data_IF_431940815649
#
_entry.id   IF_431940815649
#
_cell.length_a   1.000
_cell.length_b   1.000
_cell.length_c   1.000
_cell.angle_alpha   90.00
_cell.angle_beta   90.00
_cell.angle_gamma   90.00
#
_symmetry.space_group_name_H-M   'P 1'
#
loop_
_entity.id
_entity.type
_entity.pdbx_description
1 polymer ?
#
# COMPACT_ATOMS: atom_id res chain seq x y z
N UNK A 1 13.65 16.08 31.39
CA UNK A 1 12.51 15.91 31.80
C UNK A 1 12.85 14.18 31.06
N UNK A 2 12.96 13.43 32.11
CA UNK A 2 13.06 11.82 31.34
C UNK A 2 11.53 11.20 30.95
N UNK A 3 11.37 10.95 29.55
CA UNK A 3 10.74 10.41 29.15
C UNK A 3 10.47 8.94 29.59
N UNK A 4 9.95 8.34 30.16
CA UNK A 4 9.17 7.28 30.59
C UNK A 4 8.76 6.38 29.21
N UNK A 5 9.46 5.93 28.39
CA UNK A 5 9.12 4.81 27.08
C UNK A 5 10.60 4.02 26.82
N UNK A 6 11.19 3.56 27.41
CA UNK A 6 12.32 3.29 26.63
C UNK A 6 12.34 1.86 26.13
N UNK A 7 12.45 1.97 24.70
CA UNK A 7 12.57 0.92 23.41
C UNK A 7 13.32 2.40 22.29
N UNK A 8 14.36 1.49 21.85
CA UNK A 8 15.28 2.15 20.94
C UNK A 8 14.30 2.73 19.99
N UNK A 9 14.13 3.88 19.46
CA UNK A 9 13.74 4.06 18.58
C UNK A 9 14.65 4.69 18.16
N UNK A 10 15.37 4.35 16.93
CA UNK A 10 16.50 4.63 16.25
C UNK A 10 16.65 6.05 16.11
N UNK A 11 17.18 6.45 17.05
CA UNK A 11 17.69 8.10 16.66
C UNK A 11 18.18 8.15 15.63
N UNK A 12 17.75 8.46 14.50
CA UNK A 12 17.76 9.24 13.60
C UNK A 12 18.28 10.75 14.22
N UNK A 13 19.44 11.01 14.03
CA UNK A 13 19.76 12.30 14.82
C UNK A 13 19.12 13.23 12.93
N UNK A 14 18.25 14.08 13.62
CA UNK A 14 17.60 14.60 12.64
C UNK A 14 18.55 15.46 11.98
N UNK A 15 18.91 15.08 10.14
CA UNK A 15 19.93 15.41 9.33
C UNK A 15 19.18 16.95 9.25
N UNK A 16 19.52 18.06 9.42
CA UNK A 16 19.80 19.06 8.95
C UNK A 16 18.66 19.06 7.19
N UNK A 17 17.35 19.58 7.83
CA UNK A 17 16.26 19.58 6.19
C UNK A 17 17.33 20.40 5.07
N UNK A 18 18.51 19.33 4.37
CA UNK A 18 18.45 19.90 3.47
C UNK A 18 17.41 19.91 2.26
N UNK A 19 17.12 21.35 1.58
CA UNK A 19 15.85 20.96 1.51
C UNK A 19 16.43 20.69 -0.21
N UNK A 20 15.74 19.65 -0.47
CA UNK A 20 16.10 18.49 -1.50
C UNK A 20 15.33 19.36 -2.72
N UNK A 21 16.06 20.16 -3.74
CA UNK A 21 15.10 20.40 -4.44
C UNK A 21 14.67 19.30 -5.48
N UNK A 22 13.20 19.25 -5.18
CA UNK A 22 12.14 18.43 -5.41
C UNK A 22 12.02 18.59 -7.36
N UNK A 23 12.71 17.66 -7.85
CA UNK A 23 12.22 17.30 -9.21
C UNK A 23 10.78 16.86 -9.87
N UNK A 24 10.65 17.99 -11.04
CA UNK A 24 9.36 16.98 -11.44
C UNK A 24 9.36 15.70 -11.88
N UNK A 25 8.19 15.04 -11.56
CA UNK A 25 8.43 13.52 -11.80
C UNK A 25 7.85 12.44 -10.49
N UNK A 26 7.62 11.43 -10.76
CA UNK A 26 7.06 10.16 -10.07
C UNK A 26 8.14 9.50 -9.30
N UNK A 27 8.16 9.13 -8.11
CA UNK A 27 8.56 8.40 -7.60
C UNK A 27 7.35 6.94 -7.28
N UNK A 28 8.06 5.63 -7.56
CA UNK A 28 6.65 4.94 -7.14
C UNK A 28 7.26 3.91 -5.80
N UNK A 29 6.18 3.81 -5.41
CA UNK A 29 6.10 3.44 -3.74
C UNK A 29 5.34 1.45 -3.90
N UNK A 30 5.98 0.67 -3.62
CA UNK A 30 5.39 -0.43 -3.03
C UNK A 30 5.56 -1.05 -2.50
N UNK A 31 5.01 -2.40 -2.20
CA UNK A 31 5.31 -3.63 -0.69
C UNK A 31 5.03 -4.58 -1.23
N UNK A 32 6.04 -6.01 -0.56
CA UNK A 32 5.44 -6.87 -0.53
C UNK A 32 5.71 -7.59 0.82
N UNK A 33 4.67 -8.23 1.60
CA UNK A 33 4.75 -9.00 2.59
C UNK A 33 3.93 -10.15 2.44
N UNK A 34 4.76 -11.49 2.57
CA UNK A 34 4.40 -12.25 2.72
C UNK A 34 3.29 -13.04 3.82
N UNK A 35 2.31 -13.40 2.90
CA UNK A 35 1.01 -13.63 4.51
C UNK A 35 0.77 -15.02 4.51
N UNK A 36 1.69 -15.57 3.75
CA UNK A 36 0.89 -17.29 3.72
C UNK A 36 0.00 -17.67 2.51
N UNK A 37 -0.76 -16.65 1.77
CA UNK A 37 -1.52 -16.67 0.72
C UNK A 37 -1.50 -17.72 -0.27
N UNK A 38 -0.17 -17.99 -0.89
CA UNK A 38 -0.27 -19.69 -1.14
C UNK A 38 -0.94 -20.60 -0.46
N UNK A 39 -0.99 -20.77 0.66
CA UNK A 39 -1.86 -21.56 1.59
C UNK A 39 -3.31 -21.70 1.44
N UNK A 40 -3.35 -20.46 1.15
CA UNK A 40 -5.26 -20.09 0.95
C UNK A 40 -5.79 -21.14 -0.51
N UNK A 41 -7.26 -21.28 -0.56
CA UNK A 41 -8.14 -21.39 -1.43
C UNK A 41 -8.68 -20.77 -2.10
N UNK A 42 -9.21 -21.08 -3.54
CA UNK A 42 -10.22 -20.29 -4.19
C UNK A 42 -9.19 -19.19 -4.69
N UNK A 43 -9.99 -18.51 -5.59
CA UNK A 43 -9.41 -17.52 -6.08
C UNK A 43 -8.35 -16.51 -5.73
N UNK A 44 -8.36 -16.62 -4.27
CA UNK A 44 -7.40 -15.97 -3.09
C UNK A 44 -6.51 -16.30 -3.05
N UNK A 45 -5.87 -17.81 -3.59
CA UNK A 45 -4.57 -18.71 -3.34
C UNK A 45 -3.68 -17.48 -4.40
N UNK A 46 -2.68 -17.11 -3.92
CA UNK A 46 -1.73 -16.58 -4.40
C UNK A 46 -0.13 -16.60 -4.11
N UNK A 47 0.51 -17.60 -4.57
CA UNK A 47 1.85 -17.43 -3.66
C UNK A 47 2.73 -17.12 -3.95
N UNK A 48 4.11 -16.32 -3.71
CA UNK A 48 4.88 -15.45 -3.74
C UNK A 48 5.61 -15.38 -4.81
N UNK A 49 5.68 -16.66 -5.48
CA UNK A 49 6.83 -17.05 -7.00
C UNK A 49 5.50 -16.30 -7.66
N UNK A 50 4.48 -16.62 -7.58
CA UNK A 50 3.06 -15.79 -8.74
C UNK A 50 2.85 -13.93 -8.60
N UNK A 51 3.22 -13.88 -7.16
CA UNK A 51 3.66 -12.09 -6.74
C UNK A 51 4.95 -11.81 -7.68
N UNK A 52 5.86 -12.54 -7.31
CA UNK A 52 7.13 -12.23 -8.04
C UNK A 52 6.82 -12.21 -9.70
N UNK A 53 5.87 -12.79 -10.40
CA UNK A 53 5.76 -12.84 -12.12
C UNK A 53 5.52 -11.54 -12.21
N UNK A 54 3.85 -11.59 -11.30
CA UNK A 54 3.29 -10.38 -11.39
C UNK A 54 4.50 -8.71 -11.38
N UNK A 55 5.04 -8.51 -10.35
CA UNK A 55 6.10 -7.85 -10.30
C UNK A 55 7.49 -7.99 -11.16
N UNK A 56 7.97 -8.93 -11.71
CA UNK A 56 8.79 -8.89 -12.91
C UNK A 56 7.97 -8.25 -14.60
N UNK A 57 6.72 -8.47 -14.48
CA UNK A 57 6.25 -8.18 -15.39
C UNK A 57 5.94 -6.20 -15.65
N UNK A 58 5.89 -5.60 -14.71
CA UNK A 58 5.93 -4.32 -14.72
C UNK A 58 7.51 -3.60 -13.90
N UNK A 59 8.15 -4.17 -13.79
CA UNK A 59 9.19 -4.01 -12.62
C UNK A 59 10.53 -3.47 -13.63
N UNK A 60 10.20 -3.56 -14.92
CA UNK A 60 11.40 -2.55 -15.91
C UNK A 60 10.97 -1.36 -16.35
N UNK A 61 9.78 -0.69 -15.19
CA UNK A 61 9.84 0.83 -15.50
C UNK A 61 10.62 1.65 -15.13
N UNK A 62 10.68 2.68 -15.67
CA UNK A 62 12.23 3.60 -15.53
C UNK A 62 12.06 4.54 -14.35
N UNK A 63 11.09 4.84 -13.67
CA UNK A 63 10.49 5.99 -12.26
C UNK A 63 11.53 5.06 -11.23
N UNK A 64 12.06 6.20 -10.56
CA UNK A 64 12.44 5.83 -9.10
C UNK A 64 11.79 4.72 -8.42
N UNK A 65 11.54 3.45 -7.35
CA UNK A 65 11.44 2.96 -7.18
C UNK A 65 11.73 2.64 -5.78
N UNK A 66 10.57 2.70 -4.79
CA UNK A 66 10.72 2.18 -2.96
C UNK A 66 10.06 1.18 -3.34
N UNK A 67 11.05 0.52 -2.66
CA UNK A 67 9.83 -1.22 -2.31
C UNK A 67 10.34 -1.68 -0.44
N UNK A 68 9.21 -1.52 0.38
CA UNK A 68 9.18 -2.29 1.45
C UNK A 68 8.84 -3.54 1.16
N UNK A 69 9.66 -4.26 2.34
CA UNK A 69 9.67 -5.93 2.14
C UNK A 69 10.53 -6.79 3.15
N UNK A 70 10.34 -7.32 3.32
CA UNK A 70 11.07 -8.64 4.66
C UNK A 70 12.64 -8.91 4.00
N UNK A 71 13.23 -8.79 5.22
CA UNK A 71 14.74 -9.43 4.72
C UNK A 71 14.83 -10.24 3.32
N UNK A 72 13.93 -11.61 3.56
CA UNK A 72 14.03 -12.72 2.84
C UNK A 72 13.85 -12.43 1.33
N UNK A 73 13.17 -11.19 0.71
CA UNK A 73 12.87 -11.06 -0.42
C UNK A 73 13.65 -9.90 -1.08
N UNK A 74 14.03 -9.17 0.09
CA UNK A 74 14.95 -7.58 -0.86
C UNK A 74 15.73 -8.10 -1.87
N UNK A 75 16.39 -9.41 -2.09
CA UNK A 75 17.71 -9.16 -2.45
C UNK A 75 16.91 -9.94 -4.21
N UNK A 76 16.14 -10.23 -4.33
CA UNK A 76 15.25 -10.85 -5.18
C UNK A 76 14.49 -9.68 -5.96
N UNK A 77 13.80 -8.94 -5.23
CA UNK A 77 13.31 -7.48 -5.97
C UNK A 77 14.79 -6.82 -6.42
N UNK A 78 16.17 -6.41 -6.05
CA UNK A 78 17.07 -5.65 -6.41
C UNK A 78 17.72 -6.84 -7.77
N UNK A 79 17.38 -8.06 -7.40
CA UNK A 79 17.83 -8.78 -8.79
C UNK A 79 17.03 -8.68 -10.04
N UNK A 80 16.08 -8.31 -10.12
CA UNK A 80 14.45 -8.50 -10.64
C UNK A 80 14.99 -6.84 -11.57
N UNK A 81 15.01 -5.80 -10.69
CA UNK A 81 15.38 -4.63 -11.55
C UNK A 81 16.40 -4.92 -12.18
N UNK A 82 17.44 -4.87 -11.29
CA UNK A 82 18.74 -4.93 -12.23
C UNK A 82 19.14 -5.55 -13.35
N UNK A 83 18.05 -6.87 -13.66
CA UNK A 83 17.83 -7.39 -14.88
C UNK A 83 17.59 -6.58 -16.00
N UNK A 84 16.64 -5.27 -15.59
CA UNK A 84 16.73 -4.32 -16.36
C UNK A 84 16.89 -3.53 -16.66
N UNK A 85 18.43 -3.49 -15.50
CA UNK A 85 19.03 -2.17 -15.97
C UNK A 85 18.68 -0.97 -14.60
N UNK A 86 17.95 -1.09 -14.12
CA UNK A 86 16.88 -0.41 -13.48
C UNK A 86 18.20 -0.49 -11.96
N UNK A 87 18.57 0.32 -11.70
CA UNK A 87 19.64 1.10 -10.67
C UNK A 87 19.33 1.92 -9.59
N UNK A 88 17.79 2.25 -9.96
CA UNK A 88 17.40 3.62 -8.78
C UNK A 88 15.90 2.52 -8.42
N UNK A 89 16.33 1.84 -7.56
CA UNK A 89 15.83 1.26 -6.83
C UNK A 89 16.23 1.21 -5.23
N UNK A 90 15.23 1.54 -3.91
CA UNK A 90 15.32 1.73 -2.76
C UNK A 90 14.88 0.31 -2.07
N UNK A 91 15.35 -0.48 -1.06
CA UNK A 91 14.69 -1.56 -0.80
C UNK A 91 15.05 -1.69 0.76
N UNK A 92 13.98 -0.90 1.40
CA UNK A 92 13.61 -0.89 2.70
C UNK A 92 13.08 -2.32 3.66
N UNK A 93 14.07 -2.63 4.57
CA UNK A 93 13.10 -4.06 5.49
C UNK A 93 12.59 -3.40 6.41
N UNK A 94 11.70 -4.77 6.33
CA UNK A 94 10.80 -4.61 7.90
C UNK A 94 11.18 -5.74 8.43
N UNK A 95 11.22 -5.92 9.40
CA UNK A 95 11.29 -7.46 9.97
C UNK A 95 10.30 -7.78 10.24
N UNK A 96 9.13 -6.99 11.18
CA UNK A 96 7.89 -7.34 11.59
C UNK A 96 6.85 -6.43 11.21
N UNK A 97 5.84 -7.23 10.66
CA UNK A 97 4.67 -6.72 10.17
C UNK A 97 4.08 -5.45 10.93
N UNK A 98 3.56 -6.15 12.13
CA UNK A 98 2.94 -5.51 13.41
C UNK A 98 3.71 -4.50 14.19
N UNK A 99 5.17 -4.23 13.86
CA UNK A 99 6.33 -3.20 14.44
C UNK A 99 5.68 -1.82 13.44
N UNK A 100 5.17 -1.92 11.75
CA UNK A 100 4.49 -0.61 11.16
C UNK A 100 3.65 0.28 11.88
N UNK A 101 2.40 -0.49 12.93
CA UNK A 101 1.35 0.38 13.51
C UNK A 101 0.64 -0.91 14.61
N UNK A 102 1.95 -0.99 15.48
CA UNK A 102 1.41 -2.50 16.58
C UNK A 102 -0.48 -1.75 16.87
N UNK A 103 -0.82 -0.72 17.49
CA UNK A 103 -1.90 -0.47 17.93
C UNK A 103 -3.51 -0.87 16.48
N UNK A 104 -2.78 -0.50 15.67
CA UNK A 104 -3.80 -1.17 14.48
C UNK A 104 -3.78 -2.44 14.16
N UNK A 105 -2.83 -2.72 14.16
CA UNK A 105 -2.77 -4.34 13.92
C UNK A 105 -3.36 -5.03 14.78
N UNK A 106 -3.06 -4.76 16.20
CA UNK A 106 -4.11 -5.28 17.33
C UNK A 106 -5.60 -5.12 17.04
N UNK A 107 -5.81 -4.10 17.16
CA UNK A 107 -7.36 -3.70 16.77
C UNK A 107 -8.30 -3.82 15.64
N UNK A 108 -7.27 -4.44 14.63
CA UNK A 108 -8.01 -5.19 13.28
C UNK A 108 -8.19 -6.40 13.53
N UNK A 109 -7.27 -7.35 14.49
CA UNK A 109 -7.49 -8.42 15.00
C UNK A 109 -8.41 -8.58 15.77
N UNK A 110 -8.84 -7.52 16.60
CA UNK A 110 -9.78 -7.84 17.40
C UNK A 110 -11.21 -7.86 17.09
N UNK A 111 -11.54 -6.57 15.72
CA UNK A 111 -12.58 -6.70 14.99
C UNK A 111 -12.67 -7.57 14.34
N UNK A 112 -11.63 -8.37 14.04
CA UNK A 112 -11.97 -9.00 13.33
C UNK A 112 -12.21 -10.68 13.43
N UNK A 113 -12.14 -10.79 15.09
CA UNK A 113 -12.59 -11.39 15.72
C UNK A 113 -14.27 -12.04 15.87
N UNK A 114 -14.75 -11.05 15.12
CA UNK A 114 -16.76 -11.04 15.23
C UNK A 114 -17.20 -10.24 14.53
N UNK A 115 -16.64 -9.71 13.36
CA UNK A 115 -17.02 -8.72 11.92
C UNK A 115 -17.46 -9.87 11.26
N UNK A 116 -16.68 -11.25 10.60
CA UNK A 116 -17.51 -12.12 9.78
C UNK A 116 -18.92 -12.51 10.22
N UNK A 117 -19.27 -12.17 11.30
CA UNK A 117 -20.92 -12.28 11.78
C UNK A 117 -21.98 -11.85 11.08
N UNK A 118 -21.08 -10.09 10.96
CA UNK A 118 -21.93 -9.00 10.25
C UNK A 118 -22.42 -8.79 8.69
N UNK A 119 -21.00 -9.69 7.94
CA UNK A 119 -20.86 -9.63 6.48
C UNK A 119 -21.57 -10.56 5.76
N UNK A 120 -22.50 -9.89 4.50
CA UNK A 120 -23.44 -11.19 3.49
C UNK A 120 -21.90 -11.72 3.11
N UNK A 121 -20.54 -11.49 3.12
CA UNK A 121 -19.44 -12.73 2.26
C UNK A 121 -18.48 -12.82 3.47
N UNK A 122 -18.95 -13.77 4.51
CA UNK A 122 -17.77 -13.82 5.42
C UNK A 122 -16.17 -14.59 5.19
N UNK A 123 -16.82 -15.29 3.88
CA UNK A 123 -15.07 -15.89 3.71
C UNK A 123 -14.31 -15.07 2.76
N UNK A 124 -14.69 -13.89 2.29
CA UNK A 124 -13.31 -12.78 1.60
C UNK A 124 -12.62 -12.64 2.31
N UNK A 125 -11.25 -12.51 2.21
CA UNK A 125 -10.25 -12.29 2.40
C UNK A 125 -10.44 -11.28 3.35
N UNK A 126 -10.78 -9.47 3.00
CA UNK A 126 -11.60 -8.56 3.60
C UNK A 126 -12.15 -8.84 4.76
N UNK A 127 -12.84 -9.60 4.53
CA UNK A 127 -13.95 -10.07 5.85
C UNK A 127 -13.06 -11.01 7.21
N UNK A 128 -12.81 -11.75 6.81
CA UNK A 128 -12.12 -12.98 7.43
C UNK A 128 -10.73 -12.84 8.23
N UNK A 129 -9.48 -12.24 7.39
CA UNK A 129 -8.29 -12.40 7.41
C UNK A 129 -7.92 -11.07 7.81
N UNK A 130 -7.68 -10.13 8.80
CA UNK A 130 -7.21 -9.18 8.96
C UNK A 130 -5.95 -9.17 9.32
N UNK A 131 -4.91 -9.94 9.06
CA UNK A 131 -3.33 -9.87 8.61
C UNK A 131 -4.07 -8.87 6.76
N UNK A 132 -4.90 -9.25 6.08
CA UNK A 132 -4.83 -9.28 4.67
C UNK A 132 -5.16 -7.60 4.54
N UNK A 133 -6.51 -7.19 5.58
CA UNK A 133 -6.34 -5.62 5.84
C UNK A 133 -5.42 -4.89 6.24
N UNK A 134 -4.33 -5.92 7.59
CA UNK A 134 -3.08 -5.12 7.98
C UNK A 134 -2.12 -4.63 6.78
N UNK A 135 -1.93 -5.74 5.58
CA UNK A 135 -0.87 -5.65 4.71
C UNK A 135 -1.70 -4.04 3.59
N UNK A 136 -2.84 -4.18 3.44
CA UNK A 136 -4.16 -3.29 2.41
C UNK A 136 -3.33 -2.09 3.20
N UNK A 137 -3.49 -1.85 4.47
CA UNK A 137 -3.15 -0.53 5.32
C UNK A 137 -2.00 -0.02 5.44
N UNK A 138 -1.03 -0.73 5.18
CA UNK A 138 0.29 -0.56 5.07
C UNK A 138 0.87 0.42 3.76
N UNK A 139 0.23 -0.04 3.20
CA UNK A 139 0.63 1.16 1.88
C UNK A 139 0.36 2.43 2.09
N UNK A 140 -0.45 2.67 2.90
CA UNK A 140 -0.20 4.32 3.60
C UNK A 140 0.67 4.96 4.31
N UNK A 141 1.53 4.38 5.08
CA UNK A 141 2.68 3.77 5.71
C UNK A 141 3.64 3.91 4.97
N UNK A 142 3.57 2.64 4.27
CA UNK A 142 4.97 2.97 2.86
C UNK A 142 4.98 4.56 2.03
N UNK A 143 3.83 4.99 1.49
CA UNK A 143 3.45 6.08 1.11
C UNK A 143 4.26 7.20 2.17
N UNK A 144 3.73 7.28 3.11
CA UNK A 144 4.60 8.19 4.41
C UNK A 144 6.11 8.19 4.54
N UNK A 145 6.43 7.34 4.57
CA UNK A 145 7.96 6.66 4.77
C UNK A 145 8.77 7.13 3.52
N UNK A 146 8.26 6.69 2.31
CA UNK A 146 8.75 6.98 0.79
C UNK A 146 8.74 8.19 1.19
N UNK A 147 8.31 9.04 1.33
CA UNK A 147 7.99 10.64 0.92
C UNK A 147 9.00 11.59 1.50
N UNK A 148 10.06 10.59 2.49
CA UNK A 148 10.81 11.56 3.15
C UNK A 148 12.23 11.01 2.46
N UNK A 149 12.45 10.57 1.66
CA UNK A 149 13.21 9.88 0.83
C UNK A 149 13.08 9.90 -0.84
N UNK A 150 11.99 10.69 -1.34
CA UNK A 150 11.99 10.92 -2.71
C UNK A 150 12.58 12.38 -2.79
N UNK A 151 12.77 12.41 -4.00
CA UNK A 151 13.65 13.10 -4.67
C UNK A 151 12.43 13.95 -5.64
N UNK A 152 11.03 13.27 -6.22
CA UNK A 152 10.27 13.83 -7.04
C UNK A 152 9.04 14.24 -6.19
N UNK A 153 8.26 15.22 -7.00
CA UNK A 153 7.74 15.77 -6.56
C UNK A 153 5.74 15.42 -6.11
N UNK A 154 6.02 14.25 -6.88
CA UNK A 154 4.91 13.13 -6.85
C UNK A 154 5.55 12.28 -6.35
N UNK A 155 4.31 11.02 -5.65
CA UNK A 155 4.90 9.56 -5.44
C UNK A 155 3.63 8.65 -5.67
N UNK A 156 4.07 7.70 -5.97
CA UNK A 156 2.21 6.79 -6.49
C UNK A 156 2.59 5.59 -6.05
N UNK A 157 1.73 4.94 -5.32
CA UNK A 157 1.71 3.51 -4.85
C UNK A 157 1.30 2.70 -6.27
N UNK A 158 2.09 1.63 -6.04
CA UNK A 158 1.71 0.61 -7.32
C UNK A 158 1.40 -1.21 -6.34
N UNK A 159 0.44 -1.44 -6.17
CA UNK A 159 0.54 -3.20 -5.81
C UNK A 159 1.79 -3.87 -6.62
N UNK A 160 2.70 -4.42 -5.28
CA UNK A 160 3.34 -5.27 -6.15
C UNK A 160 2.77 -6.16 -6.82
N UNK A 161 1.70 -6.80 -7.03
CA UNK A 161 1.26 -7.78 -7.97
C UNK A 161 0.61 -6.91 -9.06
N UNK A 162 0.42 -6.16 -9.60
CA UNK A 162 -0.09 -4.92 -10.44
C UNK A 162 -0.45 -5.73 -11.81
N UNK A 163 -1.20 -5.22 -12.71
CA UNK A 163 -1.73 -5.77 -13.83
C UNK A 163 -1.36 -7.37 -13.77
N UNK A 164 -1.07 -8.25 -12.47
CA UNK A 164 -1.73 -9.53 -12.29
C UNK A 164 -0.89 -10.21 -13.58
N UNK A 165 0.70 -9.79 -13.97
CA UNK A 165 1.54 -10.44 -14.73
C UNK A 165 0.53 -10.26 -16.29
N UNK A 166 -0.46 -9.27 -16.91
CA UNK A 166 -0.14 -9.09 -18.37
C UNK A 166 -2.04 -9.46 -18.55
N UNK A 167 -2.56 -9.41 -17.62
CA UNK A 167 -4.18 -9.19 -17.09
C UNK A 167 -4.66 -7.95 -18.39
N UNK A 168 -4.36 -7.07 -17.97
CA UNK A 168 -4.41 -5.61 -18.93
C UNK A 168 -3.35 -5.29 -19.83
N UNK A 169 -2.37 -5.93 -19.53
CA UNK A 169 -1.23 -4.65 -20.35
C UNK A 169 -0.55 -6.24 -20.90
N UNK A 170 -0.75 -6.69 -21.80
CA UNK A 170 -0.23 -8.23 -21.90
C UNK A 170 0.84 -8.23 -22.41
N UNK A 171 1.43 -6.97 -23.13
CA UNK A 171 2.85 -6.84 -23.78
C UNK A 171 3.58 -5.93 -22.53
N UNK A 172 4.66 -7.07 -21.63
CA UNK A 172 5.20 -5.99 -20.93
C UNK A 172 6.28 -5.08 -21.41
N UNK A 173 6.77 -5.38 -22.32
CA UNK A 173 7.25 -3.73 -22.98
C UNK A 173 6.39 -2.75 -23.06
N UNK A 174 5.37 -2.99 -22.62
CA UNK A 174 4.70 -1.44 -22.40
C UNK A 174 5.16 -0.73 -21.19
N UNK A 175 5.34 -1.32 -20.44
CA UNK A 175 6.19 -0.78 -19.03
C UNK A 175 7.40 -0.58 -19.09
N UNK A 176 8.27 -0.66 -20.45
CA UNK A 176 9.69 -0.15 -20.64
C UNK A 176 9.52 1.31 -20.46
N UNK A 177 9.00 1.95 -19.79
CA UNK A 177 8.93 3.61 -20.39
C UNK A 177 9.12 4.40 -18.81
N UNK A 178 9.03 5.77 -18.75
CA UNK A 178 8.81 6.41 -17.33
C UNK A 178 7.37 7.34 -17.36
N UNK A 179 6.89 6.71 -16.00
CA UNK A 179 5.47 7.10 -16.09
C UNK A 179 5.36 8.71 -15.49
N UNK A 180 5.40 9.38 -16.56
CA UNK A 180 5.39 11.20 -16.02
C UNK A 180 3.83 11.48 -16.29
N UNK A 181 2.56 10.93 -16.30
CA UNK A 181 1.41 11.56 -16.21
C UNK A 181 1.10 12.77 -15.08
N UNK A 182 0.99 13.61 -15.71
CA UNK A 182 1.20 14.97 -14.90
C UNK A 182 -0.15 15.61 -14.47
N UNK A 183 -0.92 15.35 -13.44
CA UNK A 183 -2.06 15.64 -12.99
C UNK A 183 -2.30 16.92 -12.89
N UNK A 184 -4.01 17.90 -12.79
CA UNK A 184 -3.74 19.10 -12.58
C UNK A 184 -3.62 18.97 -11.20
N UNK A 185 -2.90 19.38 -10.55
CA UNK A 185 -2.73 20.32 -8.88
C UNK A 185 -4.03 19.75 -8.08
N UNK A 186 -3.85 18.44 -7.45
CA UNK A 186 -4.58 17.99 -6.45
C UNK A 186 -3.76 17.34 -5.48
N UNK A 187 -3.65 16.85 -3.98
CA UNK A 187 -3.36 16.57 -3.35
C UNK A 187 -3.03 15.45 -3.47
N UNK A 188 -3.96 14.49 -3.95
CA UNK A 188 -4.53 13.11 -4.13
C UNK A 188 -5.83 12.69 -5.23
N UNK A 189 -5.06 11.67 -6.28
CA UNK A 189 -5.24 11.25 -6.85
C UNK A 189 -5.85 9.34 -6.75
N UNK A 190 -7.52 9.81 -6.97
CA UNK A 190 -7.65 8.27 -6.76
C UNK A 190 -8.35 7.78 -7.96
N UNK A 191 -8.37 6.43 -8.27
CA UNK A 191 -9.17 5.91 -9.61
C UNK A 191 -10.36 5.52 -9.21
N UNK A 192 -11.76 6.03 -9.62
CA UNK A 192 -13.22 5.49 -9.24
C UNK A 192 -13.07 4.61 -10.59
N UNK A 193 -13.91 3.37 -10.20
CA UNK A 193 -14.27 2.32 -11.11
C UNK A 193 -15.93 2.49 -11.31
N UNK A 194 -16.63 3.02 -10.85
CA UNK A 194 -17.85 3.10 -10.93
C UNK A 194 -18.32 4.33 -10.21
N UNK A 195 -20.05 4.78 -10.77
CA UNK A 195 -20.26 5.99 -10.27
C UNK A 195 -20.32 5.74 -8.21
N UNK A 196 -20.22 6.82 -7.58
CA UNK A 196 -20.24 6.62 -6.06
C UNK A 196 -21.50 6.12 -5.83
N UNK A 197 -21.44 5.38 -4.07
CA UNK A 197 -22.95 5.35 -4.07
C UNK A 197 -23.42 6.25 -3.04
N UNK A 198 -25.18 6.14 -2.96
CA UNK A 198 -25.49 6.54 -2.62
C UNK A 198 -26.14 5.99 -1.09
N UNK A 199 -25.90 5.08 -1.18
CA UNK A 199 -25.94 3.98 -0.16
C UNK A 199 -25.18 4.32 1.02
N UNK A 200 -25.50 4.24 2.47
CA UNK A 200 -24.45 4.19 3.76
C UNK A 200 -23.41 3.45 3.22
N UNK A 201 -22.46 3.88 3.88
CA UNK A 201 -20.95 2.97 3.91
C UNK A 201 -21.23 2.00 4.96
N UNK A 202 -22.13 1.73 5.87
CA UNK A 202 -22.33 0.35 6.37
C UNK A 202 -22.66 -0.81 5.11
N UNK A 203 -23.70 -0.33 4.84
CA UNK A 203 -24.22 -1.26 3.39
C UNK A 203 -23.50 -1.66 2.38
N UNK A 204 -22.13 -0.66 1.96
CA UNK A 204 -21.49 -0.60 1.08
C UNK A 204 -20.23 -1.86 1.56
N UNK A 205 -19.48 -1.65 3.21
CA UNK A 205 -19.12 -2.50 3.77
C UNK A 205 -19.27 -4.19 3.53
N UNK A 206 -20.74 -4.09 4.49
CA UNK A 206 -21.23 -5.07 4.43
C UNK A 206 -21.68 -6.27 3.58
N UNK A 207 -21.48 -5.66 1.78
CA UNK A 207 -21.83 -5.57 0.48
C UNK A 207 -20.40 -6.47 -0.05
N UNK A 208 -19.03 -5.60 0.66
CA UNK A 208 -18.05 -5.47 0.25
C UNK A 208 -18.07 -5.06 -1.15
N UNK A 209 -18.54 -3.72 -1.33
CA UNK A 209 -18.57 -3.28 -2.53
C UNK A 209 -17.68 -2.26 -2.85
N UNK A 210 -17.19 -2.54 -4.10
CA UNK A 210 -15.43 -1.33 -4.70
C UNK A 210 -15.59 -0.50 -5.34
N UNK A 211 -15.98 0.74 -5.01
CA UNK A 211 -15.99 2.19 -5.59
C UNK A 211 -14.52 3.19 -6.41
N UNK A 212 -13.49 2.74 -5.41
CA UNK A 212 -12.67 3.40 -5.92
C UNK A 212 -11.41 1.85 -5.91
N UNK A 213 -10.14 2.30 -6.73
CA UNK A 213 -8.88 1.21 -6.93
C UNK A 213 -8.12 1.50 -6.20
N UNK A 214 -7.95 0.54 -5.04
CA UNK A 214 -6.89 0.26 -4.49
C UNK A 214 -5.18 0.18 -5.04
N UNK A 215 -5.21 -0.36 -6.21
CA UNK A 215 -4.01 -0.60 -6.83
C UNK A 215 -3.28 -0.17 -7.17
N UNK A 216 -3.47 1.46 -7.26
CA UNK A 216 -2.62 2.85 -7.81
C UNK A 216 -3.62 3.66 -6.92
N UNK A 217 -2.34 4.51 -6.56
CA UNK A 217 -2.92 6.26 -5.92
C UNK A 217 -1.49 7.08 -5.84
N UNK A 218 -1.65 7.66 -6.54
CA UNK A 218 -1.03 8.96 -7.01
C UNK A 218 -1.66 10.09 -5.68
N UNK A 219 0.17 11.24 -5.60
CA UNK A 219 -0.23 12.13 -4.69
C UNK A 219 0.68 13.16 -4.53
N UNK A 220 0.96 14.04 -4.31
CA UNK A 220 1.77 14.97 -4.04
C UNK A 220 2.62 14.62 -3.11
N UNK A 221 4.13 14.73 -3.04
CA UNK A 221 5.15 14.31 -1.78
C UNK A 221 4.85 14.29 -0.38
N UNK A 222 4.48 16.01 -0.34
CA UNK A 222 4.57 16.55 0.89
C UNK A 222 2.80 16.77 1.52
N UNK A 223 2.57 15.87 0.54
CA UNK A 223 0.79 15.96 1.38
C UNK A 223 1.18 14.35 1.88
N UNK A 224 1.56 13.14 1.80
CA UNK A 224 2.11 11.72 1.95
C UNK A 224 1.58 11.88 3.52
N UNK A 225 2.38 12.23 4.35
CA UNK A 225 2.24 12.22 5.51
C UNK A 225 0.74 12.48 6.58
N UNK A 226 0.37 13.52 5.75
CA UNK A 226 -1.07 13.97 6.42
C UNK A 226 -2.06 13.29 5.60
N UNK A 227 -1.76 12.75 4.46
CA UNK A 227 -2.65 11.90 3.79
C UNK A 227 -2.98 10.27 4.61
N UNK A 228 -1.76 9.68 4.83
CA UNK A 228 -1.76 8.69 5.47
C UNK A 228 -2.38 8.85 7.57
N UNK A 229 -2.34 10.18 8.20
CA UNK A 229 -2.89 10.10 8.84
C UNK A 229 -4.04 10.62 8.94
N UNK A 230 -4.68 11.26 7.83
CA UNK A 230 -6.22 11.00 7.31
C UNK A 230 -6.78 9.50 7.06
N UNK A 231 -6.40 8.61 6.28
CA UNK A 231 -6.52 7.32 6.07
C UNK A 231 -6.51 6.59 7.43
N UNK A 232 -5.34 6.32 8.25
CA UNK A 232 -5.31 6.29 9.79
C UNK A 232 -6.61 6.65 10.60
N UNK A 233 -6.68 7.44 10.77
CA UNK A 233 -8.11 7.75 11.65
C UNK A 233 -9.25 7.06 11.38
N UNK A 234 -9.87 6.87 9.71
CA UNK A 234 -10.67 6.77 8.85
C UNK A 234 -10.61 5.23 9.32
N UNK A 235 -9.78 4.49 9.45
CA UNK A 235 -9.15 2.95 9.61
C UNK A 235 -9.70 2.79 11.66
N UNK A 236 -9.62 3.75 11.73
CA UNK A 236 -9.67 3.50 13.42
C UNK A 236 -11.19 4.09 14.13
N UNK A 237 -11.99 4.90 13.01
CA UNK A 237 -12.80 5.12 13.10
C UNK A 237 -14.02 3.54 13.06
N UNK A 238 -13.60 3.44 11.78
CA UNK A 238 -14.36 2.01 11.11
C UNK A 238 -14.33 1.06 11.97
N UNK A 239 -13.05 0.85 12.78
CA UNK A 239 -12.98 -0.33 13.40
C UNK A 239 -13.31 0.18 14.98
N UNK A 240 -13.52 1.24 15.60
CA UNK A 240 -14.09 1.28 16.78
C UNK A 240 -15.73 1.26 16.38
N UNK A 241 -16.13 0.99 15.53
CA UNK A 241 -17.56 0.68 15.16
C UNK A 241 -17.82 -0.70 14.92
N UNK A 242 -16.87 -1.30 14.92
CA UNK A 242 -16.90 -2.75 14.87
C UNK A 242 -17.11 -3.40 13.93
N UNK A 243 -16.55 -2.69 12.56
CA UNK A 243 -16.52 -2.80 10.79
C UNK A 243 -14.87 -3.00 10.40
N UNK A 244 -14.50 -4.09 9.63
CA UNK A 244 -13.35 -4.24 9.21
C UNK A 244 -13.56 -4.35 7.59
N UNK A 245 -12.53 -3.72 6.87
CA UNK A 245 -12.66 -3.40 5.53
C UNK A 245 -11.25 -3.01 5.13
N UNK A 246 -11.07 -3.85 3.39
CA UNK A 246 -9.85 -3.22 2.87
C UNK A 246 -9.49 -1.62 2.68
N UNK A 247 -8.01 -1.62 1.61
CA UNK A 247 -8.27 0.00 1.70
C UNK A 247 -9.23 0.86 0.77
N UNK A 248 -10.39 -0.35 -0.58
CA UNK A 248 -10.71 0.82 -0.96
C UNK A 248 -11.70 0.97 0.09
N UNK A 249 -12.86 0.78 0.84
CA UNK A 249 -13.51 1.52 1.54
C UNK A 249 -12.87 2.38 2.36
N UNK A 250 -11.82 2.33 2.58
CA UNK A 250 -11.11 3.28 3.98
C UNK A 250 -10.76 5.13 2.44
N UNK A 251 -10.97 4.55 1.23
CA UNK A 251 -9.81 5.70 0.34
C UNK A 251 -11.71 6.31 -0.06
N UNK A 252 -12.64 5.44 -0.26
CA UNK A 252 -14.09 6.04 0.28
C UNK A 252 -14.57 7.12 1.03
N UNK A 253 -13.91 6.60 1.79
CA UNK A 253 -14.20 7.10 3.50
C UNK A 253 -13.38 8.62 3.22
N UNK A 254 -12.43 8.79 2.89
CA UNK A 254 -11.91 9.79 2.39
C UNK A 254 -11.60 10.84 1.28
N UNK A 255 -12.84 10.14 0.66
CA UNK A 255 -13.24 11.30 -0.93
C UNK A 255 -13.91 12.13 0.27
#
# INVERSE_FOLDING_TARGET
>A
MINMLGKTIIQSGAPDRMYHIMHDGITLVTAFFPIGRGEWTGKAQRSDDKYFKYFQHWARIHNDLVVYTTPENAERIRQIRLSFGRTNTQVYIVNDLEDIDKSMYTLMHDVGKHYPKYSLFPDKPEVSNPIYDFVMYTKFWCLAQASTVAATNKIAWIDFGFDHGGEYYKDNQWFDRTWNYTRPNGKVALFQIRELPSDPIFDCIRRTETYIQGNCIELDTDYAQQFYVDVRNQYEHLLRCGLLDDDQIILLMCH
#
